data_IF_669894226058
#
_entry.id   IF_669894226058
#
_cell.length_a   1.000
_cell.length_b   1.000
_cell.length_c   1.000
_cell.angle_alpha   90.00
_cell.angle_beta   90.00
_cell.angle_gamma   90.00
#
_symmetry.space_group_name_H-M   'P 1'
#
loop_
_entity.id
_entity.type
_entity.pdbx_description
1 polymer ?
#
# COMPACT_ATOMS: atom_id res chain seq x y z
N UNK A 1 22.27 13.45 13.16
CA UNK A 1 21.76 12.93 12.35
C UNK A 1 21.13 11.59 12.76
N UNK A 2 19.63 11.76 13.67
CA UNK A 2 18.73 11.02 13.95
C UNK A 2 18.86 9.57 13.26
N UNK A 3 19.44 8.38 14.22
CA UNK A 3 20.01 7.07 13.54
C UNK A 3 18.08 6.76 13.63
N UNK A 4 17.52 6.16 12.36
CA UNK A 4 16.36 5.48 12.11
C UNK A 4 16.09 4.53 12.69
N UNK A 5 15.45 4.60 13.89
CA UNK A 5 14.57 4.14 14.98
C UNK A 5 13.95 2.89 14.19
N UNK A 6 14.09 2.55 13.08
CA UNK A 6 13.57 1.46 12.79
C UNK A 6 14.31 0.06 12.80
N UNK A 7 13.99 -0.95 13.48
CA UNK A 7 14.33 -2.63 13.71
C UNK A 7 13.35 -3.60 12.92
N UNK A 8 13.95 -4.05 11.80
CA UNK A 8 13.24 -5.04 11.12
C UNK A 8 13.80 -6.51 11.39
N UNK A 9 13.33 -7.85 12.46
CA UNK A 9 14.26 -8.56 12.64
C UNK A 9 12.94 -9.51 11.93
N UNK A 10 13.39 -10.79 11.88
CA UNK A 10 13.04 -12.13 11.47
C UNK A 10 13.15 -13.25 12.47
N UNK A 11 12.10 -14.04 12.37
CA UNK A 11 11.87 -15.12 13.24
C UNK A 11 10.84 -16.55 12.45
N UNK A 12 11.17 -17.66 13.35
CA UNK A 12 10.33 -19.07 12.98
C UNK A 12 9.42 -18.63 13.61
N UNK A 13 8.48 -19.01 13.12
CA UNK A 13 6.52 -19.51 14.33
C UNK A 13 6.54 -20.78 14.19
N UNK A 14 7.36 -21.52 15.49
CA UNK A 14 7.56 -22.72 15.55
C UNK A 14 6.10 -23.54 16.05
N UNK A 15 5.17 -22.68 16.50
CA UNK A 15 4.06 -23.37 17.04
C UNK A 15 3.16 -23.71 15.61
N UNK A 16 3.96 -23.22 14.86
CA UNK A 16 2.67 -23.09 13.44
C UNK A 16 3.79 -24.30 12.24
N UNK A 17 4.69 -25.03 12.73
CA UNK A 17 5.51 -25.85 11.90
C UNK A 17 4.74 -26.96 11.13
N UNK A 18 4.59 -27.14 9.54
CA UNK A 18 4.09 -27.69 9.25
C UNK A 18 4.78 -29.64 9.43
N UNK A 19 4.00 -30.49 9.05
CA UNK A 19 4.40 -32.27 8.97
C UNK A 19 5.72 -31.97 8.30
N UNK A 20 6.27 -31.51 7.53
CA UNK A 20 7.68 -31.66 7.34
C UNK A 20 8.47 -30.96 8.01
N UNK A 21 8.47 -30.31 9.34
CA UNK A 21 8.60 -29.41 9.84
C UNK A 21 9.41 -28.19 9.37
N UNK A 22 8.43 -27.85 8.43
CA UNK A 22 8.91 -25.98 8.60
C UNK A 22 7.57 -25.30 8.81
N UNK A 23 8.58 -24.35 8.75
CA UNK A 23 7.79 -23.10 10.35
C UNK A 23 7.82 -21.68 8.93
N UNK A 24 6.46 -21.34 9.48
CA UNK A 24 6.17 -19.70 8.54
C UNK A 24 7.62 -18.73 9.12
N UNK A 25 8.24 -18.31 8.25
CA UNK A 25 8.75 -17.08 8.65
C UNK A 25 8.04 -15.64 9.37
N UNK A 26 8.43 -15.38 10.25
CA UNK A 26 7.72 -13.78 10.76
C UNK A 26 8.50 -12.82 10.92
N UNK A 27 7.97 -11.94 10.45
CA UNK A 27 8.70 -10.23 10.50
C UNK A 27 8.24 -9.34 11.92
N UNK A 28 9.20 -8.58 12.48
CA UNK A 28 8.82 -8.12 13.63
C UNK A 28 9.08 -6.69 13.38
N UNK A 29 8.45 -5.54 13.30
CA UNK A 29 8.91 -4.75 12.95
C UNK A 29 8.95 -3.46 14.50
N UNK A 30 10.13 -2.67 14.79
CA UNK A 30 10.07 -1.95 15.53
C UNK A 30 10.15 -0.49 15.29
N UNK A 31 9.58 0.23 15.66
CA UNK A 31 9.50 1.96 15.35
C UNK A 31 9.84 2.43 16.32
N UNK A 32 11.05 3.33 16.99
CA UNK A 32 11.12 3.87 18.56
C UNK A 32 10.89 2.91 19.38
N UNK A 33 10.94 3.16 20.69
CA UNK A 33 10.94 1.94 21.99
C UNK A 33 9.89 1.75 22.17
N UNK A 34 8.32 1.84 21.63
CA UNK A 34 7.33 1.53 22.21
C UNK A 34 6.36 1.25 21.18
N UNK A 35 6.88 1.06 19.97
CA UNK A 35 5.92 0.81 18.36
C UNK A 35 6.50 -0.31 17.91
N UNK A 36 5.51 -1.79 17.89
CA UNK A 36 6.15 -2.93 17.28
C UNK A 36 4.83 -3.51 16.44
N UNK A 37 5.13 -3.63 15.33
CA UNK A 37 4.25 -4.42 14.67
C UNK A 37 4.54 -5.96 13.93
N UNK A 38 3.92 -7.19 14.00
CA UNK A 38 4.96 -8.56 13.63
C UNK A 38 3.77 -8.51 12.49
N UNK A 39 4.20 -9.83 11.27
CA UNK A 39 3.52 -9.98 10.22
C UNK A 39 3.99 -11.17 9.62
N UNK A 40 3.45 -12.47 9.00
CA UNK A 40 4.02 -12.95 8.23
C UNK A 40 4.23 -12.50 6.35
N UNK A 41 6.08 -12.93 6.42
CA UNK A 41 6.97 -12.45 5.03
C UNK A 41 6.08 -13.74 4.06
N UNK A 42 5.20 -14.62 4.42
CA UNK A 42 4.46 -15.46 3.51
C UNK A 42 5.47 -16.71 2.96
N UNK A 43 6.89 -16.75 3.56
CA UNK A 43 7.77 -18.07 3.19
C UNK A 43 7.84 -18.97 4.56
N UNK A 44 8.09 -20.39 3.72
CA UNK A 44 8.39 -21.08 5.24
C UNK A 44 9.80 -21.76 5.12
N UNK A 45 10.36 -21.95 5.73
CA UNK A 45 11.48 -22.19 6.30
C UNK A 45 12.06 -23.63 7.11
N UNK A 46 12.84 -24.90 6.96
CA UNK A 46 12.77 -25.84 7.94
C UNK A 46 13.73 -25.17 8.97
N UNK A 47 13.27 -25.35 10.73
CA UNK A 47 13.80 -24.70 11.88
C UNK A 47 15.38 -25.14 11.36
N UNK A 48 15.82 -26.10 11.02
CA UNK A 48 17.32 -26.91 11.28
C UNK A 48 18.24 -25.64 9.67
N UNK A 49 17.41 -25.00 9.18
CA UNK A 49 18.07 -24.09 8.24
C UNK A 49 17.76 -22.77 8.77
N UNK A 50 17.41 -22.32 9.31
CA UNK A 50 17.19 -21.48 10.16
C UNK A 50 18.08 -20.82 11.49
N UNK A 51 18.44 -19.76 11.16
CA UNK A 51 20.18 -19.35 12.14
C UNK A 51 20.47 -17.51 12.43
N UNK A 52 20.35 -17.03 13.55
CA UNK A 52 20.31 -15.36 13.81
C UNK A 52 18.92 -14.80 12.92
N UNK A 53 17.88 -15.13 12.64
CA UNK A 53 16.86 -14.33 11.67
C UNK A 53 17.07 -14.69 10.25
N UNK A 54 17.96 -15.22 10.00
CA UNK A 54 18.30 -16.11 8.48
C UNK A 54 17.96 -17.23 8.39
N UNK A 55 17.87 -17.49 6.75
CA UNK A 55 18.18 -18.87 6.32
C UNK A 55 19.81 -19.35 6.20
N UNK A 56 20.14 -20.72 6.70
CA UNK A 56 21.42 -21.04 6.86
C UNK A 56 21.64 -21.72 5.74
N UNK A 57 23.25 -21.77 5.20
CA UNK A 57 23.78 -22.67 3.84
C UNK A 57 23.35 -21.89 2.97
N UNK A 58 24.62 -22.41 1.76
CA UNK A 58 25.21 -21.80 0.59
C UNK A 58 23.98 -22.18 -0.93
N UNK A 59 23.13 -22.92 -0.38
CA UNK A 59 22.28 -23.03 -1.20
C UNK A 59 21.67 -22.18 -2.12
N UNK A 60 21.38 -22.09 -3.13
CA UNK A 60 20.62 -20.64 -4.32
C UNK A 60 19.14 -20.44 -3.36
N UNK A 61 18.34 -21.13 -3.15
CA UNK A 61 17.17 -21.15 -1.90
C UNK A 61 17.21 -20.43 -0.34
N UNK A 62 18.66 -20.81 0.17
CA UNK A 62 18.93 -19.92 1.40
C UNK A 62 19.45 -18.51 0.87
N UNK A 63 20.18 -18.36 -0.11
CA UNK A 63 20.32 -16.61 -1.10
C UNK A 63 18.70 -16.31 -1.38
N UNK A 64 18.34 -16.54 -2.10
CA UNK A 64 16.66 -16.23 -2.46
C UNK A 64 16.12 -15.83 -1.01
N UNK A 65 16.01 -16.68 -0.25
CA UNK A 65 15.12 -16.44 0.94
C UNK A 65 15.41 -15.07 1.82
N UNK A 66 16.77 -15.17 1.92
CA UNK A 66 17.90 -13.84 2.74
C UNK A 66 17.54 -12.77 1.86
N UNK A 67 17.97 -12.89 0.48
CA UNK A 67 17.56 -11.67 -0.32
C UNK A 67 16.14 -10.99 0.03
N UNK A 68 15.21 -11.62 0.06
CA UNK A 68 13.71 -11.65 0.13
C UNK A 68 13.50 -10.74 1.27
N UNK A 69 14.30 -11.12 2.82
CA UNK A 69 14.13 -10.60 4.53
C UNK A 69 14.86 -9.60 3.76
N UNK A 70 16.17 -9.36 2.89
CA UNK A 70 16.51 -7.37 3.02
C UNK A 70 16.07 -6.63 2.30
N UNK A 71 15.34 -7.40 1.10
CA UNK A 71 14.56 -6.41 -0.08
C UNK A 71 12.99 -5.45 1.17
N UNK A 72 12.98 -6.31 1.87
CA UNK A 72 11.60 -6.28 2.67
C UNK A 72 12.22 -5.02 4.06
N UNK A 73 13.39 -5.57 4.20
CA UNK A 73 14.39 -4.93 5.64
C UNK A 73 14.25 -3.47 4.83
N UNK A 74 14.54 -2.85 3.67
CA UNK A 74 14.99 -1.77 3.16
C UNK A 74 14.11 -1.14 2.54
N UNK A 75 12.83 -1.97 2.39
CA UNK A 75 11.30 -1.38 2.15
C UNK A 75 10.60 -0.94 3.27
N UNK A 76 10.56 -1.72 4.53
CA UNK A 76 10.42 -1.34 5.85
C UNK A 76 10.68 -0.09 6.52
N UNK A 77 12.43 0.40 6.29
CA UNK A 77 13.36 1.15 5.86
C UNK A 77 12.39 2.28 5.04
N UNK A 78 12.77 2.80 3.74
CA UNK A 78 11.97 3.45 3.42
C UNK A 78 11.10 4.12 3.23
N UNK A 79 9.89 3.43 4.07
CA UNK A 79 8.84 3.88 3.77
C UNK A 79 8.30 4.17 5.10
N UNK A 80 9.17 4.21 6.34
CA UNK A 80 9.17 5.07 7.33
C UNK A 80 9.77 6.33 7.28
N UNK A 81 11.68 6.57 6.13
CA UNK A 81 12.38 7.41 6.23
C UNK A 81 11.02 8.72 4.84
N UNK A 82 10.51 7.94 4.68
CA UNK A 82 9.58 9.00 4.25
C UNK A 82 8.15 9.44 4.78
N UNK A 83 7.99 8.45 5.48
CA UNK A 83 6.71 9.02 6.61
C UNK A 83 7.17 10.06 7.60
N UNK A 84 8.33 9.64 8.32
CA UNK A 84 9.15 10.24 9.20
C UNK A 84 9.34 11.95 8.59
N UNK A 85 9.81 12.20 7.27
CA UNK A 85 10.19 13.51 6.59
C UNK A 85 8.90 14.27 6.85
N UNK A 86 8.02 13.99 6.43
CA UNK A 86 6.72 14.49 6.75
C UNK A 86 5.76 15.09 7.89
N UNK A 87 5.96 14.27 9.18
CA UNK A 87 5.05 14.13 10.28
C UNK A 87 5.96 13.30 11.19
N UNK A 88 5.73 13.42 12.75
CA UNK A 88 5.96 12.97 13.73
C UNK A 88 5.28 11.72 14.50
N UNK A 89 6.01 10.59 15.07
CA UNK A 89 4.91 9.75 15.29
C UNK A 89 4.36 8.27 13.81
N UNK A 90 5.08 7.91 13.04
CA UNK A 90 5.23 7.33 12.55
C UNK A 90 5.29 5.97 13.56
N UNK A 91 4.09 4.91 13.20
CA UNK A 91 3.89 3.79 13.85
C UNK A 91 4.68 1.96 13.32
N UNK A 92 4.86 1.36 13.89
CA UNK A 92 5.31 0.28 13.70
C UNK A 92 3.88 -0.25 12.32
N UNK A 93 2.73 -0.18 12.88
CA UNK A 93 1.30 -1.04 12.19
C UNK A 93 1.41 -0.30 11.15
N UNK A 94 1.41 1.13 10.89
CA UNK A 94 1.63 2.11 9.96
C UNK A 94 2.44 1.78 9.06
N UNK A 95 3.62 1.73 8.98
CA UNK A 95 4.66 0.79 8.13
C UNK A 95 4.62 -0.52 7.79
N UNK A 96 4.18 -1.31 8.61
CA UNK A 96 3.41 -2.45 8.21
C UNK A 96 2.30 -2.46 7.23
N UNK A 97 1.15 -2.11 7.43
CA UNK A 97 -0.10 -1.17 6.52
C UNK A 97 0.66 -1.11 4.86
N UNK A 98 1.67 -0.14 5.20
CA UNK A 98 2.02 0.07 3.88
C UNK A 98 3.07 -0.95 2.94
N UNK A 99 4.16 -1.60 4.12
CA UNK A 99 4.52 -2.47 3.67
C UNK A 99 4.36 -3.72 2.84
N UNK A 100 3.24 -4.00 3.48
CA UNK A 100 2.32 -5.40 3.01
C UNK A 100 1.28 -5.02 1.68
N UNK A 101 0.56 -3.77 1.82
CA UNK A 101 0.00 -3.76 0.67
C UNK A 101 1.11 -3.52 -0.62
N UNK A 102 2.27 -3.17 -0.57
CA UNK A 102 3.23 -3.12 -1.44
C UNK A 102 4.01 -4.89 -1.76
N UNK A 103 4.02 -5.30 -0.73
CA UNK A 103 4.57 -6.53 -0.70
C UNK A 103 3.36 -8.01 -0.94
N UNK A 104 2.56 -7.16 -1.09
CA UNK A 104 1.04 -8.40 -1.27
C UNK A 104 0.91 -8.44 -2.69
N UNK A 105 1.43 -7.06 -4.01
CA UNK A 105 1.50 -7.39 -4.95
C UNK A 105 -0.34 -7.05 -5.16
N UNK A 106 -0.34 -6.54 -4.17
CA UNK A 106 -1.96 -5.47 -4.32
C UNK A 106 -1.57 -4.13 -4.87
N UNK A 107 -3.08 -4.28 -6.10
CA UNK A 107 -2.66 -2.96 -6.85
C UNK A 107 -3.20 -1.94 -6.00
N UNK A 108 -2.73 -0.64 -6.38
CA UNK A 108 -3.08 0.34 -5.27
C UNK A 108 -3.57 1.48 -6.46
N UNK A 109 -3.98 2.49 -5.25
CA UNK A 109 -5.44 3.29 -6.06
C UNK A 109 -4.87 3.92 -7.12
N UNK A 110 -3.37 4.87 -7.07
CA UNK A 110 -3.09 5.83 -7.66
C UNK A 110 -2.62 5.07 -9.04
N UNK A 111 -1.61 3.69 -8.67
CA UNK A 111 -1.12 2.60 -9.84
C UNK A 111 -2.54 2.41 -10.85
N UNK A 112 -3.12 1.32 -10.22
CA UNK A 112 -4.33 1.60 -11.23
C UNK A 112 -5.07 2.50 -11.84
N UNK A 113 -5.02 3.73 -11.33
CA UNK A 113 -6.17 4.68 -11.93
C UNK A 113 -5.16 5.54 -12.90
N UNK A 114 -3.56 5.28 -12.94
CA UNK A 114 -2.58 5.77 -13.89
C UNK A 114 -2.83 4.71 -14.87
N UNK A 115 -2.44 3.73 -14.51
CA UNK A 115 -3.00 2.14 -16.04
C UNK A 115 -4.03 2.64 -16.49
N UNK A 116 -5.03 3.17 -16.05
CA UNK A 116 -6.18 3.28 -16.79
C UNK A 116 -6.62 4.56 -17.72
N UNK A 117 -6.01 5.43 -16.95
CA UNK A 117 -5.95 6.87 -18.02
C UNK A 117 -4.76 6.33 -18.98
N UNK A 118 -3.71 5.79 -19.26
CA UNK A 118 -2.86 5.46 -20.10
C UNK A 118 -3.57 4.38 -21.15
N UNK A 119 -4.22 3.57 -20.70
CA UNK A 119 -5.46 2.56 -21.19
C UNK A 119 -6.53 3.50 -22.16
N UNK A 120 -7.09 4.34 -21.45
CA UNK A 120 -8.22 5.38 -22.13
C UNK A 120 -7.76 5.85 -22.97
N UNK A 121 -6.52 6.57 -22.46
CA UNK A 121 -5.94 7.57 -23.84
C UNK A 121 -5.55 7.10 -24.98
N UNK A 122 -5.33 5.60 -25.10
CA UNK A 122 -4.75 5.12 -26.53
C UNK A 122 -6.53 4.63 -27.36
N UNK A 123 -7.63 5.21 -26.63
CA UNK A 123 -9.21 5.02 -27.42
C UNK A 123 -9.81 6.70 -27.66
N UNK A 124 -8.73 7.83 -27.39
CA UNK A 124 -8.84 8.30 -27.47
C UNK A 124 -9.09 9.21 -29.02
N UNK A 125 -10.51 9.75 -29.48
CA UNK A 125 -10.27 9.64 -31.22
C UNK A 125 -10.82 8.43 -31.88
N UNK A 126 -11.29 7.45 -31.13
CA UNK A 126 -11.85 5.81 -31.16
C UNK A 126 -13.46 6.09 -31.07
N UNK A 127 -13.41 5.92 -29.22
CA UNK A 127 -14.48 5.82 -28.76
C UNK A 127 -14.15 6.82 -27.36
N UNK A 128 -13.59 7.24 -27.36
CA UNK A 128 -13.32 8.25 -26.30
C UNK A 128 -13.03 9.88 -26.48
N UNK A 129 -13.40 10.77 -25.63
CA UNK A 129 -12.87 12.23 -26.15
C UNK A 129 -11.74 12.71 -24.87
N UNK A 130 -10.94 13.68 -25.77
CA UNK A 130 -10.31 13.96 -25.24
C UNK A 130 -10.99 15.02 -23.58
N UNK A 131 -12.03 15.21 -23.64
CA UNK A 131 -12.47 15.92 -22.27
C UNK A 131 -12.26 15.11 -21.32
N UNK A 132 -13.28 13.98 -21.61
CA UNK A 132 -13.16 12.68 -20.67
C UNK A 132 -11.78 12.45 -19.67
N UNK A 133 -10.74 12.16 -21.16
CA UNK A 133 -9.67 11.56 -20.46
C UNK A 133 -8.97 13.07 -19.56
N UNK A 134 -9.18 14.60 -19.80
CA UNK A 134 -9.02 15.83 -18.94
C UNK A 134 -9.44 15.18 -17.28
N UNK A 135 -10.86 14.80 -17.46
CA UNK A 135 -11.26 14.72 -16.82
C UNK A 135 -11.01 13.74 -15.66
N UNK A 136 -10.58 12.09 -15.76
CA UNK A 136 -9.71 11.68 -15.50
C UNK A 136 -8.79 12.16 -14.85
N UNK A 137 -8.00 12.72 -15.93
CA UNK A 137 -6.33 13.29 -15.19
C UNK A 137 -6.56 14.12 -14.20
N UNK A 138 -7.37 15.26 -14.43
CA UNK A 138 -7.84 15.93 -13.12
C UNK A 138 -8.39 14.89 -11.60
N UNK A 139 -9.08 14.33 -11.70
CA UNK A 139 -9.41 13.43 -10.56
C UNK A 139 -8.58 12.48 -9.66
N UNK A 140 -7.68 11.79 -10.80
CA UNK A 140 -6.07 11.79 -10.30
C UNK A 140 -5.32 12.40 -9.70
N UNK A 141 -5.02 14.00 -9.93
CA UNK A 141 -4.31 14.54 -9.43
C UNK A 141 -4.81 15.36 -8.37
N UNK A 142 -6.64 15.28 -7.89
CA UNK A 142 -6.79 15.70 -6.95
C UNK A 142 -6.70 14.41 -5.34
N UNK A 143 -6.85 13.26 -6.27
CA UNK A 143 -6.59 12.40 -5.22
C UNK A 143 -4.97 12.10 -4.97
N UNK A 144 -4.13 12.28 -5.61
CA UNK A 144 -2.68 12.59 -5.10
C UNK A 144 -2.47 13.30 -4.27
N UNK A 145 -3.31 14.54 -3.94
CA UNK A 145 -2.80 15.60 -3.64
C UNK A 145 -3.45 15.78 -2.50
N UNK A 146 -4.82 14.70 -2.39
CA UNK A 146 -5.69 14.36 -1.12
C UNK A 146 -4.58 13.75 -0.07
N UNK A 147 -3.86 12.03 -0.79
CA UNK A 147 -3.45 11.19 -0.34
C UNK A 147 -2.37 12.19 0.37
N UNK A 148 -1.06 13.26 -0.49
CA UNK A 148 -0.24 13.76 0.26
C UNK A 148 -0.39 14.27 1.44
N UNK A 149 -1.68 15.49 1.43
CA UNK A 149 -1.82 16.29 2.52
C UNK A 149 -2.50 16.01 3.50
N UNK A 150 -3.68 14.70 3.65
CA UNK A 150 -3.87 14.33 4.49
C UNK A 150 -3.42 12.97 5.34
N UNK A 151 -2.89 11.91 4.42
CA UNK A 151 -1.94 10.79 5.06
C UNK A 151 -0.69 10.70 4.83
N UNK A 152 -0.18 11.76 4.36
CA UNK A 152 1.53 12.10 3.95
C UNK A 152 1.91 10.72 3.02
N UNK A 153 0.97 10.30 1.85
CA UNK A 153 1.14 9.08 1.62
C UNK A 153 1.33 9.92 -0.51
N UNK A 154 2.39 8.66 -0.85
CA UNK A 154 2.31 8.76 -2.31
C UNK A 154 1.40 7.93 -2.92
N UNK A 155 0.71 6.70 -2.26
CA UNK A 155 -0.28 6.09 -2.87
C UNK A 155 -0.89 5.17 -1.70
N UNK A 156 -1.92 4.60 -2.17
CA UNK A 156 -2.46 3.79 -1.03
C UNK A 156 -3.23 2.21 -1.84
N UNK A 157 -2.94 1.19 -1.03
CA UNK A 157 -3.78 -0.16 -1.14
C UNK A 157 -5.09 0.10 -1.46
N UNK A 158 -5.90 -0.62 -2.55
CA UNK A 158 -7.47 -0.66 -2.70
C UNK A 158 -8.15 -0.84 -1.01
N UNK A 159 -7.48 -1.97 -0.66
CA UNK A 159 -7.66 -2.63 0.45
C UNK A 159 -7.81 -1.40 1.97
N UNK A 160 -7.32 -0.27 1.74
CA UNK A 160 -7.25 0.88 2.43
C UNK A 160 -8.22 1.78 1.96
N UNK A 161 -9.23 1.63 0.82
CA UNK A 161 -10.36 2.62 0.45
C UNK A 161 -11.69 2.10 1.27
N UNK A 162 -12.07 2.39 2.40
CA UNK A 162 -13.39 2.50 3.08
C UNK A 162 -14.16 3.78 3.11
N UNK A 163 -15.35 3.55 3.83
CA UNK A 163 -16.64 4.69 3.77
C UNK A 163 -15.50 6.22 4.06
N UNK A 164 -14.84 5.82 5.40
CA UNK A 164 -13.87 6.96 5.83
C UNK A 164 -13.33 7.69 4.85
N UNK A 165 -12.40 7.17 3.78
CA UNK A 165 -11.57 7.75 3.01
C UNK A 165 -12.57 8.04 2.56
N UNK A 166 -13.71 8.06 1.60
CA UNK A 166 -14.30 8.84 0.94
C UNK A 166 -15.15 10.24 1.62
N UNK A 167 -15.63 9.86 2.74
CA UNK A 167 -16.20 11.51 3.79
C UNK A 167 -14.77 12.10 4.16
N UNK A 168 -13.89 11.74 3.85
CA UNK A 168 -12.65 12.66 4.40
C UNK A 168 -12.32 13.41 2.70
N UNK A 169 -12.01 12.58 2.00
CA UNK A 169 -12.03 12.91 0.59
C UNK A 169 -12.87 14.36 0.46
N UNK A 170 -14.32 14.04 0.37
CA UNK A 170 -15.42 15.19 0.35
C UNK A 170 -15.27 16.06 1.30
N UNK A 171 -14.98 15.77 2.41
CA UNK A 171 -14.82 17.12 3.38
C UNK A 171 -13.45 17.86 2.58
N UNK A 172 -12.22 17.75 2.61
CA UNK A 172 -11.34 17.97 1.81
C UNK A 172 -11.70 18.54 0.78
N UNK A 173 -11.84 18.45 0.22
CA UNK A 173 -12.78 18.99 -1.41
C UNK A 173 -13.20 20.18 -1.45
N UNK A 174 -13.92 20.32 -0.16
CA UNK A 174 -14.53 21.04 0.08
C UNK A 174 -14.14 22.36 1.23
N UNK A 175 -13.27 22.11 1.89
CA UNK A 175 -12.64 22.93 3.26
C UNK A 175 -11.27 23.27 2.93
N UNK A 176 -10.56 22.38 2.07
CA UNK A 176 -8.96 22.97 1.78
C UNK A 176 -8.66 23.22 0.61
N UNK A 177 -9.40 22.34 -0.16
CA UNK A 177 -9.64 22.93 -1.94
C UNK A 177 -10.64 23.66 -2.40
N UNK A 178 -11.82 24.16 -1.30
CA UNK A 178 -12.70 25.41 -1.97
C UNK A 178 -13.53 25.07 -3.12
N UNK A 179 -13.43 23.99 -3.50
CA UNK A 179 -13.98 23.31 -4.86
C UNK A 179 -15.98 23.60 -4.68
N UNK A 180 -16.37 23.94 -5.94
CA UNK A 180 -17.67 24.27 -6.21
C UNK A 180 -18.35 22.98 -6.14
N UNK A 181 -19.59 22.50 -5.52
CA UNK A 181 -20.22 21.23 -5.73
C UNK A 181 -20.60 20.26 -6.52
N UNK A 182 -20.58 21.28 -8.05
CA UNK A 182 -20.49 20.45 -9.39
C UNK A 182 -19.27 20.01 -9.38
N UNK A 183 -18.02 20.32 -9.52
CA UNK A 183 -16.68 19.87 -9.52
C UNK A 183 -16.17 18.32 -8.62
N UNK A 184 -17.01 19.02 -6.88
CA UNK A 184 -16.98 17.82 -6.30
C UNK A 184 -17.31 16.44 -6.49
N UNK A 185 -18.81 16.36 -7.14
CA UNK A 185 -19.34 15.55 -8.16
C UNK A 185 -18.72 15.08 -8.86
N UNK A 186 -18.03 15.74 -10.19
CA UNK A 186 -17.71 15.46 -10.98
C UNK A 186 -16.40 14.47 -10.72
N UNK A 187 -15.50 15.23 -9.59
CA UNK A 187 -14.28 14.45 -9.16
C UNK A 187 -14.71 12.72 -8.84
N UNK A 188 -15.52 12.82 -7.76
CA UNK A 188 -16.41 11.99 -7.36
C UNK A 188 -16.72 10.91 -8.04
N UNK A 189 -17.61 11.33 -9.21
CA UNK A 189 -18.04 10.17 -10.22
C UNK A 189 -17.21 9.20 -11.07
N UNK A 190 -15.97 9.93 -11.15
CA UNK A 190 -14.37 10.05 -11.95
C UNK A 190 -13.92 8.76 -10.86
N UNK A 191 -13.72 8.95 -9.60
CA UNK A 191 -13.31 7.79 -8.41
C UNK A 191 -14.13 6.65 -8.58
N UNK A 192 -15.35 7.36 -8.19
CA UNK A 192 -16.19 5.48 -8.39
C UNK A 192 -16.27 4.52 -9.21
N UNK A 193 -15.66 5.46 -10.77
CA UNK A 193 -15.79 5.00 -11.89
C UNK A 193 -14.91 3.83 -11.88
N UNK A 194 -13.38 4.20 -11.33
CA UNK A 194 -11.75 3.60 -10.96
C UNK A 194 -12.33 2.61 -10.20
N UNK A 195 -12.94 2.63 -8.58
CA UNK A 195 -13.53 1.54 -8.37
C UNK A 195 -14.18 0.49 -8.76
N UNK A 196 -15.39 1.25 -9.34
CA UNK A 196 -15.61 -0.05 -10.12
C UNK A 196 -15.39 -0.84 -10.85
N UNK A 197 -14.57 -0.21 -11.70
CA UNK A 197 -13.54 -1.00 -12.98
C UNK A 197 -12.58 -1.83 -11.92
N UNK A 198 -11.96 -1.21 -10.77
CA UNK A 198 -11.22 -2.35 -9.88
C UNK A 198 -12.47 -3.71 -9.40
N UNK A 199 -13.75 -3.21 -8.77
CA UNK A 199 -14.44 -4.38 -8.46
C UNK A 199 -14.41 -5.50 -10.00
N UNK A 200 -14.62 -4.93 -11.27
CA UNK A 200 -15.01 -6.11 -12.51
C UNK A 200 -13.57 -6.20 -12.32
N UNK A 201 -12.55 -5.75 -11.96
CA UNK A 201 -11.41 -6.48 -12.48
C UNK A 201 -10.58 -7.82 -10.83
N UNK A 202 -11.75 -7.72 -10.02
CA UNK A 202 -11.19 -8.93 -9.02
C UNK A 202 -10.54 -8.29 -7.93
N UNK A 203 -10.06 -6.83 -7.85
CA UNK A 203 -8.97 -6.68 -7.22
C UNK A 203 -10.02 -6.08 -5.77
N UNK A 204 -10.59 -5.38 -5.92
CA UNK A 204 -11.57 -5.78 -3.95
C UNK A 204 -13.32 -6.21 -4.80
N UNK A 205 -13.68 -6.30 -3.60
CA UNK A 205 -15.00 -7.02 -3.77
C UNK A 205 -16.15 -6.46 -3.51
N UNK A 206 -16.01 -5.31 -2.72
CA UNK A 206 -17.00 -4.02 -2.38
C UNK A 206 -16.57 -2.65 -2.70
N UNK A 207 -17.19 -1.82 -3.09
CA UNK A 207 -17.44 -0.68 -3.15
C UNK A 207 -17.12 0.09 -1.63
N UNK A 208 -16.52 1.33 -1.56
CA UNK A 208 -16.46 2.27 -0.17
C UNK A 208 -17.55 3.10 -0.65
N UNK A 209 -18.24 3.34 -1.65
CA UNK A 209 -19.32 3.90 -1.93
C UNK A 209 -21.00 3.77 -1.40
N UNK A 210 -20.89 2.26 -0.97
CA UNK A 210 -21.82 1.61 -0.52
C UNK A 210 -22.74 2.88 0.36
N UNK A 211 -23.44 3.39 0.30
CA UNK A 211 -24.59 4.70 1.11
C UNK A 211 -23.91 5.65 0.90
N UNK A 212 -23.14 6.05 -0.13
CA UNK A 212 -22.65 7.45 -0.25
C UNK A 212 -23.44 8.25 -1.17
#
# INVERSE_FOLDING_TARGET
MNQANVKVSFYLKKSEADADGNCPVMAKLNVGKYSEAAFSVKIKVPQSRWSSGRASGKSVAAKEINNRLDEIRAMALNIYMEQSAVRDGVTAEEVKGILLGMASGQETLLGYFRRFIRNFEKRVGINRTVGSLRAYSNAYSHIERFLQAQYKLSDIPFSALDRSFIDKYDLYLRTERNLAPGTIINLTVQLKTIVGEAIADGIITASPFMGY
#
